data_IF_686319266937
#
_entry.id   IF_686319266937
#
_cell.length_a   1.000
_cell.length_b   1.000
_cell.length_c   1.000
_cell.angle_alpha   90.00
_cell.angle_beta   90.00
_cell.angle_gamma   90.00
#
_symmetry.space_group_name_H-M   'P 1'
#
loop_
_entity.id
_entity.type
_entity.pdbx_description
1 polymer ?
#
# COMPACT_ATOMS: atom_id res chain seq x y z
N UNK A 1 44.29 28.98 67.58
CA UNK A 1 43.47 27.65 66.88
C UNK A 1 44.51 27.25 65.44
N UNK A 2 44.93 26.13 65.84
CA UNK A 2 46.19 25.90 64.47
C UNK A 2 45.65 25.24 63.32
N UNK A 3 46.16 26.24 62.48
CA UNK A 3 45.67 25.29 61.09
C UNK A 3 47.04 24.50 61.12
N UNK A 4 47.07 22.79 60.30
CA UNK A 4 47.98 22.31 60.45
C UNK A 4 48.04 22.02 58.67
N UNK A 5 49.37 22.20 57.85
CA UNK A 5 49.58 21.85 56.78
C UNK A 5 49.87 20.58 56.76
N UNK A 6 49.36 20.13 55.67
CA UNK A 6 49.70 18.81 54.72
C UNK A 6 50.43 18.94 54.14
N UNK A 7 51.91 18.54 54.55
CA UNK A 7 53.09 17.64 53.55
C UNK A 7 52.35 17.08 52.77
N UNK A 8 51.90 17.12 51.19
CA UNK A 8 52.08 16.40 50.31
C UNK A 8 53.17 16.15 49.40
N UNK A 9 53.40 15.17 49.37
CA UNK A 9 54.72 14.19 48.60
C UNK A 9 54.33 14.80 47.35
N UNK A 10 55.13 15.12 46.36
CA UNK A 10 55.16 14.99 44.92
C UNK A 10 55.10 13.48 44.27
N UNK A 11 54.31 13.78 42.90
CA UNK A 11 54.13 12.49 42.47
C UNK A 11 55.50 12.01 41.74
N UNK A 12 56.08 11.01 41.38
CA UNK A 12 57.74 10.25 40.70
C UNK A 12 57.06 10.73 39.36
N UNK A 13 56.29 11.58 38.61
CA UNK A 13 56.25 11.53 37.17
C UNK A 13 57.36 12.98 36.66
N UNK A 14 57.75 13.72 37.56
CA UNK A 14 58.70 14.87 37.14
C UNK A 14 60.23 14.35 36.48
N UNK A 15 60.67 13.83 37.08
CA UNK A 15 62.00 12.91 37.14
C UNK A 15 62.34 12.61 35.84
N UNK A 16 61.13 11.85 35.22
CA UNK A 16 61.63 11.09 33.87
C UNK A 16 61.39 11.53 32.23
N UNK A 17 61.39 12.84 32.08
CA UNK A 17 61.59 13.66 30.87
C UNK A 17 62.86 13.79 30.04
N UNK A 18 64.10 13.99 30.69
CA UNK A 18 65.25 14.53 30.52
C UNK A 18 66.28 12.79 30.16
N UNK A 19 65.68 11.65 29.24
CA UNK A 19 67.01 11.21 28.63
C UNK A 19 66.25 10.94 27.23
N UNK A 20 65.94 11.36 26.48
CA UNK A 20 65.27 10.57 25.54
C UNK A 20 65.65 11.40 24.33
N UNK A 21 67.16 11.39 23.95
CA UNK A 21 67.26 12.35 22.41
C UNK A 21 68.84 11.32 22.19
N UNK A 22 68.80 9.65 21.12
CA UNK A 22 69.30 9.07 20.92
C UNK A 22 68.56 8.01 20.16
N UNK A 23 68.56 8.23 18.63
CA UNK A 23 68.02 7.46 17.95
C UNK A 23 69.03 6.42 17.46
N UNK A 24 69.12 5.50 18.10
CA UNK A 24 69.43 4.06 17.79
C UNK A 24 68.95 2.88 17.65
N UNK A 25 67.95 2.33 16.91
CA UNK A 25 67.34 0.92 16.67
C UNK A 25 66.78 0.59 18.05
N UNK A 26 65.35 0.50 18.24
CA UNK A 26 64.14 -0.05 18.67
C UNK A 26 64.42 -1.43 17.56
N UNK A 27 64.79 -2.43 17.84
CA UNK A 27 65.19 -3.29 17.44
C UNK A 27 63.93 -4.75 18.02
N UNK A 28 62.79 -4.88 17.72
CA UNK A 28 61.36 -5.83 18.36
C UNK A 28 61.83 -7.30 18.28
N UNK A 29 62.37 -8.11 19.16
CA UNK A 29 63.13 -9.41 18.24
C UNK A 29 61.96 -10.46 19.52
N UNK A 30 61.78 -11.80 18.71
CA UNK A 30 61.48 -12.72 18.90
C UNK A 30 61.73 -13.90 19.12
N UNK A 31 61.18 -14.63 20.26
CA UNK A 31 61.69 -15.97 20.71
C UNK A 31 60.80 -16.71 21.00
N UNK A 32 60.82 -18.08 21.43
CA UNK A 32 59.85 -19.27 21.64
C UNK A 32 60.27 -20.02 22.82
N UNK A 33 58.94 -19.80 23.77
CA UNK A 33 59.34 -20.76 25.39
C UNK A 33 57.69 -21.79 25.02
N UNK A 34 57.81 -22.68 25.32
CA UNK A 34 56.66 -23.86 25.29
C UNK A 34 55.84 -23.80 24.28
N UNK A 35 56.47 -23.67 22.76
CA UNK A 35 55.83 -23.39 21.36
C UNK A 35 54.71 -21.95 21.47
N UNK A 36 55.15 -21.16 22.33
CA UNK A 36 54.53 -19.39 22.00
C UNK A 36 55.74 -18.45 21.42
N UNK A 37 55.10 -18.24 20.61
CA UNK A 37 55.94 -16.61 20.24
C UNK A 37 55.98 -15.79 21.60
N UNK A 38 56.94 -15.18 21.90
CA UNK A 38 57.50 -14.09 22.71
C UNK A 38 57.82 -12.96 22.06
N UNK A 39 57.57 -11.53 22.22
CA UNK A 39 58.05 -10.71 21.53
C UNK A 39 58.91 -9.35 22.91
N UNK A 40 60.40 -9.06 22.82
CA UNK A 40 60.90 -8.64 23.25
C UNK A 40 61.53 -7.34 22.39
N UNK A 41 62.01 -6.29 23.40
CA UNK A 41 61.90 -5.11 22.53
C UNK A 41 61.28 -3.99 22.82
N UNK A 42 60.14 -3.94 23.31
CA UNK A 42 59.10 -3.55 23.36
C UNK A 42 59.18 -1.66 24.07
N UNK A 43 58.69 -0.34 23.26
CA UNK A 43 58.62 0.75 24.21
C UNK A 43 57.88 0.81 24.84
N UNK A 44 57.95 0.51 26.24
CA UNK A 44 57.30 0.65 27.65
C UNK A 44 57.29 2.44 27.81
N UNK A 45 55.58 3.06 27.42
CA UNK A 45 55.33 3.85 28.18
C UNK A 45 54.27 3.96 29.12
N UNK A 46 54.16 4.67 30.63
CA UNK A 46 53.33 4.78 31.06
C UNK A 46 52.02 5.40 30.23
N UNK A 47 50.70 5.02 30.93
CA UNK A 47 49.54 5.88 30.56
C UNK A 47 48.90 6.57 31.84
N UNK A 48 48.23 7.44 31.32
CA UNK A 48 47.91 8.43 32.40
C UNK A 48 46.58 8.02 32.69
N UNK A 49 45.67 7.48 31.84
CA UNK A 49 44.00 6.84 31.74
C UNK A 49 43.59 5.72 32.28
N UNK A 50 43.50 5.08 33.61
CA UNK A 50 43.14 3.70 33.55
C UNK A 50 41.66 3.69 33.02
N UNK A 51 41.38 4.22 32.92
CA UNK A 51 39.65 3.72 32.19
C UNK A 51 39.74 3.81 30.79
N UNK A 52 40.04 4.77 30.18
CA UNK A 52 40.56 4.83 28.55
C UNK A 52 42.02 4.80 28.03
N UNK A 53 42.32 3.67 28.35
CA UNK A 53 44.15 3.41 28.18
C UNK A 53 44.13 2.65 27.00
N UNK A 54 43.11 2.24 26.55
CA UNK A 54 43.40 1.72 24.97
C UNK A 54 43.01 3.10 24.15
N UNK A 55 42.47 3.88 24.21
CA UNK A 55 42.51 5.47 23.20
C UNK A 55 43.16 5.74 23.32
N UNK A 56 43.76 6.17 24.67
CA UNK A 56 45.16 6.43 24.86
C UNK A 56 47.11 5.75 24.21
N UNK A 57 46.60 4.52 24.45
CA UNK A 57 47.41 3.45 23.34
C UNK A 57 47.66 4.01 22.23
N UNK A 58 46.14 3.99 21.72
CA UNK A 58 45.84 4.34 20.58
C UNK A 58 46.61 5.76 19.62
N UNK A 59 46.25 6.64 20.50
CA UNK A 59 46.78 8.09 20.44
C UNK A 59 48.04 7.84 20.33
N UNK A 60 49.01 7.61 21.34
CA UNK A 60 50.40 6.89 21.63
C UNK A 60 50.78 6.37 20.22
N UNK A 61 50.29 5.47 19.57
CA UNK A 61 51.25 4.30 19.04
C UNK A 61 50.55 5.10 17.29
N UNK A 62 49.63 6.01 17.38
CA UNK A 62 49.59 6.64 15.85
C UNK A 62 50.60 8.06 15.89
N UNK A 63 50.76 8.53 16.75
CA UNK A 63 51.78 9.75 17.04
C UNK A 63 53.21 9.39 16.99
N UNK A 64 53.88 7.76 17.15
CA UNK A 64 54.96 7.38 17.36
C UNK A 64 55.30 6.22 16.19
N UNK A 65 54.43 6.37 15.45
CA UNK A 65 54.06 5.41 14.06
C UNK A 65 54.34 4.16 14.49
N UNK A 66 53.96 3.42 15.61
CA UNK A 66 53.56 1.79 16.00
C UNK A 66 52.44 1.48 15.62
N UNK A 67 52.12 0.00 15.28
CA UNK A 67 51.39 -0.69 15.08
C UNK A 67 51.07 -1.87 16.12
N UNK A 68 51.74 -2.18 16.85
CA UNK A 68 51.02 -3.16 17.95
C UNK A 68 51.06 -2.74 19.51
N UNK A 69 50.31 -3.13 20.00
CA UNK A 69 50.69 -2.95 22.23
C UNK A 69 50.12 -3.76 22.37
N UNK A 70 51.08 -4.06 23.62
CA UNK A 70 50.80 -4.99 25.05
C UNK A 70 50.67 -3.79 26.24
N UNK A 71 49.49 -3.99 26.70
CA UNK A 71 49.06 -3.66 27.79
C UNK A 71 49.53 -4.58 29.10
N UNK A 72 50.24 -3.66 29.92
CA UNK A 72 50.71 -4.00 31.56
C UNK A 72 50.20 -3.39 32.56
N UNK A 73 49.06 -3.97 33.42
CA UNK A 73 47.95 -3.48 34.31
C UNK A 73 49.34 -4.20 35.48
N UNK A 74 49.57 -2.95 36.20
CA UNK A 74 49.62 -3.48 38.03
C UNK A 74 49.07 -2.78 39.23
N UNK A 75 49.20 -2.78 40.25
CA UNK A 75 48.46 -2.24 41.22
C UNK A 75 48.87 -1.14 41.53
N UNK A 76 50.00 -0.57 41.24
CA UNK A 76 50.54 1.06 40.94
C UNK A 76 50.48 1.42 39.77
N UNK A 77 50.41 0.90 38.77
CA UNK A 77 50.45 1.58 37.32
C UNK A 77 49.96 0.80 36.29
N UNK A 78 49.32 1.59 35.13
CA UNK A 78 49.52 1.12 33.86
C UNK A 78 50.23 1.59 32.86
N UNK A 79 50.66 0.44 31.74
CA UNK A 79 51.78 0.66 30.80
C UNK A 79 51.31 0.28 29.43
N UNK A 80 51.30 0.59 28.26
CA UNK A 80 51.50 0.43 27.37
C UNK A 80 53.15 0.11 26.48
N UNK A 81 53.76 -1.13 26.18
CA UNK A 81 54.77 -1.82 25.48
C UNK A 81 54.58 -1.53 23.70
N UNK A 82 54.92 -0.87 23.03
CA UNK A 82 54.73 -0.75 21.64
C UNK A 82 55.77 -1.44 21.38
N UNK A 83 55.15 -2.12 19.83
CA UNK A 83 56.11 -2.34 18.46
C UNK A 83 55.92 -1.83 17.35
N UNK A 84 56.76 -1.50 16.54
CA UNK A 84 56.70 -0.55 15.13
C UNK A 84 55.96 -1.95 14.53
N UNK A 85 55.80 -1.31 13.34
CA UNK A 85 55.83 -2.50 12.09
C UNK A 85 56.68 -3.06 11.09
N UNK A 86 56.98 -4.41 11.68
CA UNK A 86 57.70 -5.44 11.37
C UNK A 86 57.45 -5.87 9.94
N UNK A 87 58.04 -6.82 9.51
CA UNK A 87 57.85 -7.56 8.37
C UNK A 87 57.30 -9.03 8.68
N UNK A 88 57.48 -9.15 10.28
CA UNK A 88 57.39 -10.56 10.76
C UNK A 88 55.70 -9.98 11.43
N UNK A 89 54.86 -10.99 11.56
CA UNK A 89 53.05 -10.38 12.13
C UNK A 89 53.55 -10.93 13.18
N UNK A 90 53.53 -9.93 14.20
CA UNK A 90 53.59 -10.21 15.65
C UNK A 90 52.21 -10.18 16.04
N UNK A 91 51.25 -10.14 15.60
CA UNK A 91 49.34 -10.03 15.98
C UNK A 91 49.62 -11.31 16.81
N UNK A 92 48.84 -12.00 18.26
CA UNK A 92 49.11 -13.17 18.73
C UNK A 92 49.99 -13.33 19.51
N UNK A 93 51.31 -12.65 19.21
CA UNK A 93 52.37 -13.06 20.23
C UNK A 93 52.26 -12.22 21.45
N UNK A 94 52.79 -12.81 22.76
CA UNK A 94 52.94 -12.59 24.14
C UNK A 94 53.98 -11.34 24.24
N UNK A 95 54.20 -10.73 25.05
CA UNK A 95 55.13 -9.93 25.51
C UNK A 95 56.29 -10.48 26.30
N UNK A 96 57.30 -10.14 25.98
CA UNK A 96 57.90 -11.12 27.19
C UNK A 96 58.19 -10.19 28.86
N UNK A 97 58.24 -8.86 28.43
CA UNK A 97 58.64 -8.14 29.74
C UNK A 97 56.74 -8.37 30.63
N UNK A 98 56.08 -8.54 29.81
CA UNK A 98 54.77 -8.38 30.55
C UNK A 98 54.31 -9.50 31.03
N UNK A 99 54.98 -10.60 30.09
CA UNK A 99 54.84 -12.19 30.83
C UNK A 99 55.75 -12.75 32.00
N UNK A 100 56.87 -12.18 32.07
CA UNK A 100 57.63 -12.43 33.06
C UNK A 100 57.43 -11.78 34.27
N UNK A 101 56.68 -10.92 33.86
CA UNK A 101 56.58 -9.67 35.17
C UNK A 101 54.92 -9.81 35.41
N UNK A 102 54.41 -10.71 35.11
CA UNK A 102 53.16 -12.18 35.58
C UNK A 102 53.29 -13.06 36.31
N UNK A 103 54.74 -13.51 36.46
CA UNK A 103 55.28 -14.83 36.75
C UNK A 103 56.38 -14.19 37.92
N UNK A 104 56.93 -13.48 37.86
CA UNK A 104 58.03 -12.50 38.87
C UNK A 104 57.83 -11.79 40.16
N UNK A 105 56.62 -11.27 39.39
CA UNK A 105 55.98 -10.16 40.55
C UNK A 105 56.05 -8.98 40.24
N UNK A 106 56.27 -8.05 41.35
CA UNK A 106 56.80 -6.43 41.36
C UNK A 106 57.94 -5.78 40.97
N UNK A 107 58.39 -6.36 41.48
CA UNK A 107 60.39 -5.43 41.59
C UNK A 107 60.86 -7.30 41.28
N UNK A 108 62.04 -6.73 40.06
CA UNK A 108 62.99 -7.96 39.88
C UNK A 108 63.87 -7.18 38.86
N UNK A 109 65.05 -8.27 38.37
CA UNK A 109 65.53 -7.35 37.67
C UNK A 109 66.68 -8.96 36.61
N UNK A 110 66.37 -9.07 35.29
CA UNK A 110 66.87 -11.00 35.16
C UNK A 110 67.52 -10.13 34.04
N UNK A 111 68.56 -10.83 33.75
CA UNK A 111 69.44 -11.00 32.56
C UNK A 111 68.96 -12.94 32.20
N UNK A 112 68.65 -12.96 30.76
CA UNK A 112 68.57 -14.48 31.07
C UNK A 112 69.16 -14.65 29.04
N UNK A 113 70.33 -15.99 29.36
CA UNK A 113 70.68 -16.24 28.35
C UNK A 113 69.19 -17.54 27.62
N UNK A 114 69.16 -16.93 25.90
CA UNK A 114 68.17 -17.51 25.01
C UNK A 114 68.99 -18.88 24.20
N UNK A 115 67.84 -19.59 23.55
CA UNK A 115 68.31 -20.92 23.26
C UNK A 115 69.65 -20.41 21.82
N UNK A 116 69.20 -19.25 21.05
CA UNK A 116 70.00 -18.68 20.08
C UNK A 116 71.57 -18.02 20.14
N UNK A 117 71.89 -18.27 21.52
CA UNK A 117 73.16 -17.25 22.10
C UNK A 117 72.72 -16.10 22.33
N UNK A 118 71.56 -15.66 22.20
CA UNK A 118 71.77 -13.87 22.28
C UNK A 118 70.66 -14.14 23.67
N UNK A 119 71.09 -12.87 24.19
CA UNK A 119 70.27 -12.33 25.93
C UNK A 119 69.11 -11.60 26.09
N UNK A 120 68.77 -11.49 26.81
CA UNK A 120 67.48 -10.93 27.19
C UNK A 120 67.51 -10.02 28.38
N UNK A 121 67.13 -8.69 28.44
CA UNK A 121 67.29 -8.45 29.71
C UNK A 121 65.72 -7.51 29.92
N UNK A 122 65.12 -7.57 31.25
CA UNK A 122 64.02 -7.24 31.73
C UNK A 122 64.25 -6.24 33.11
N UNK A 123 64.04 -5.19 33.51
CA UNK A 123 63.91 -4.83 34.92
C UNK A 123 62.55 -4.34 34.71
N UNK A 124 62.39 -4.71 36.39
CA UNK A 124 60.46 -4.59 36.91
C UNK A 124 60.89 -3.97 37.85
N UNK A 125 60.35 -2.80 38.68
CA UNK A 125 60.37 -2.31 39.60
C UNK A 125 59.18 -1.39 39.84
N UNK A 126 58.26 -1.99 41.59
CA UNK A 126 56.75 -1.62 41.49
C UNK A 126 56.16 -2.01 40.78
N UNK A 127 55.60 -2.85 39.59
CA UNK A 127 55.32 -3.49 38.47
C UNK A 127 55.57 -2.84 37.17
N UNK A 128 56.06 -1.39 36.80
CA UNK A 128 56.78 -0.90 36.02
C UNK A 128 57.73 -1.11 35.56
N UNK A 129 57.74 -1.82 34.54
CA UNK A 129 58.73 -2.00 33.10
C UNK A 129 59.66 -0.49 32.73
N UNK A 130 61.09 -0.94 33.17
CA UNK A 130 62.05 0.30 32.86
C UNK A 130 62.17 0.78 31.74
N UNK A 131 61.77 2.06 31.36
CA UNK A 131 62.28 2.27 30.07
C UNK A 131 63.68 1.61 29.39
N UNK A 132 63.76 1.33 28.12
CA UNK A 132 65.09 0.89 27.74
C UNK A 132 65.31 -0.09 28.18
N UNK A 133 64.60 -1.15 29.23
CA UNK A 133 65.06 -2.42 30.16
C UNK A 133 64.00 -3.73 29.52
N UNK A 134 63.26 -3.50 28.64
CA UNK A 134 63.11 -4.67 27.70
C UNK A 134 63.83 -4.66 26.74
N UNK A 135 65.03 -5.49 26.56
CA UNK A 135 66.07 -5.39 25.38
C UNK A 135 66.46 -7.05 24.67
N UNK A 136 67.08 -6.97 23.82
CA UNK A 136 67.48 -8.32 23.44
C UNK A 136 68.60 -7.94 22.73
N UNK A 137 69.42 -8.47 22.52
CA UNK A 137 71.01 -8.33 22.43
C UNK A 137 72.04 -9.48 22.76
N UNK A 138 72.87 -9.01 22.16
CA UNK A 138 74.53 -10.09 22.45
C UNK A 138 74.84 -9.60 23.81
N UNK A 139 75.69 -10.74 24.08
CA UNK A 139 76.28 -10.75 25.51
C UNK A 139 76.96 -9.55 26.42
N UNK A 140 77.70 -8.81 25.55
CA UNK A 140 78.91 -7.63 25.85
C UNK A 140 77.09 -6.70 26.10
N UNK A 141 76.58 -6.44 25.31
CA UNK A 141 75.38 -5.43 25.25
C UNK A 141 74.41 -5.56 26.74
N UNK A 142 74.34 -7.19 26.97
CA UNK A 142 73.41 -7.18 27.97
C UNK A 142 73.93 -6.95 29.33
N UNK A 143 74.99 -7.54 29.58
CA UNK A 143 76.25 -7.17 30.17
C UNK A 143 76.73 -5.80 30.72
N UNK A 144 76.77 -5.00 29.84
CA UNK A 144 76.88 -3.39 29.96
C UNK A 144 75.61 -3.12 30.56
N UNK A 145 74.77 -3.13 30.07
CA UNK A 145 73.29 -2.42 30.29
C UNK A 145 72.67 -3.15 31.90
N UNK A 146 73.05 -4.46 31.87
CA UNK A 146 72.57 -4.94 33.09
C UNK A 146 73.65 -3.83 34.41
N UNK A 147 74.72 -4.30 34.34
CA UNK A 147 75.72 -3.63 34.85
C UNK A 147 75.24 -1.46 35.55
N UNK A 148 75.06 -1.21 34.26
CA UNK A 148 74.52 -0.24 34.48
C UNK A 148 73.05 0.38 34.90
N UNK A 149 72.44 -0.18 34.38
CA UNK A 149 70.90 -0.45 35.18
C UNK A 149 71.04 -0.81 36.56
N UNK A 150 71.62 -1.56 37.02
CA UNK A 150 71.84 -2.13 38.70
C UNK A 150 72.77 -0.91 39.27
N UNK A 151 73.71 -0.44 39.06
CA UNK A 151 74.25 1.14 39.71
C UNK A 151 73.02 2.17 39.77
N UNK A 152 72.24 2.34 38.68
CA UNK A 152 71.54 3.49 38.88
C UNK A 152 70.20 3.13 39.99
N UNK A 153 69.63 1.70 40.05
CA UNK A 153 68.37 1.22 40.47
C UNK A 153 69.19 1.24 41.98
N UNK A 154 69.95 0.69 42.20
CA UNK A 154 70.40 0.84 43.46
C UNK A 154 71.31 1.96 44.14
N UNK A 155 71.15 3.22 43.43
CA UNK A 155 71.69 4.44 43.94
C UNK A 155 70.59 4.97 44.69
N UNK A 156 69.16 4.45 45.09
CA UNK A 156 68.29 4.86 45.44
C UNK A 156 67.67 3.47 46.58
N UNK A 157 68.38 3.79 48.30
CA UNK A 157 68.07 2.63 49.06
C UNK A 157 66.75 2.09 48.99
N UNK A 158 66.03 3.02 48.85
CA UNK A 158 64.35 2.52 48.35
C UNK A 158 64.48 1.21 47.37
N UNK A 159 64.68 1.57 46.35
CA UNK A 159 64.83 0.64 45.00
C UNK A 159 65.91 -0.32 44.90
N UNK A 160 67.05 -0.32 45.83
CA UNK A 160 67.77 -1.14 45.93
C UNK A 160 67.15 -2.45 47.02
N UNK A 161 66.61 -1.95 48.15
CA UNK A 161 65.60 -2.73 48.70
C UNK A 161 64.64 -3.80 48.03
N UNK A 162 64.08 -3.37 47.04
CA UNK A 162 63.20 -4.56 46.14
C UNK A 162 63.95 -5.28 45.39
N UNK A 163 64.91 -5.45 45.29
CA UNK A 163 65.71 -5.69 44.09
C UNK A 163 66.82 -6.59 45.27
N UNK A 164 66.79 -6.26 46.57
CA UNK A 164 67.42 -7.71 47.13
C UNK A 164 67.21 -9.08 47.14
N UNK A 165 68.02 -9.95 46.64
CA UNK A 165 67.38 -11.23 46.70
C UNK A 165 66.77 -11.43 45.40
N UNK A 166 66.67 -10.85 44.74
CA UNK A 166 65.18 -10.84 43.50
C UNK A 166 66.00 -10.58 41.81
N UNK A 167 67.33 -10.72 41.44
CA UNK A 167 68.27 -11.01 40.56
C UNK A 167 68.01 -11.90 39.83
N UNK A 168 68.07 -12.37 38.63
CA UNK A 168 68.16 -13.22 37.99
C UNK A 168 69.12 -13.14 37.30
N UNK A 169 70.37 -14.00 36.47
CA UNK A 169 71.15 -13.19 35.75
C UNK A 169 72.25 -14.97 35.01
N UNK A 170 72.87 -15.38 34.27
CA UNK A 170 73.44 -16.33 34.07
C UNK A 170 74.82 -16.31 35.40
N UNK A 171 75.31 -17.07 35.20
CA UNK A 171 76.09 -17.46 36.57
C UNK A 171 77.38 -16.21 35.69
N UNK A 172 78.05 -16.75 34.66
CA UNK A 172 78.67 -16.01 34.08
C UNK A 172 78.77 -14.69 34.02
N UNK A 173 78.28 -13.47 34.31
CA UNK A 173 77.64 -12.28 34.74
C UNK A 173 78.08 -11.96 36.22
N UNK A 174 78.40 -12.60 37.09
CA UNK A 174 78.63 -12.19 38.44
C UNK A 174 77.76 -11.59 39.44
N UNK A 175 76.41 -11.34 38.79
CA UNK A 175 75.54 -10.48 39.39
C UNK A 175 74.25 -11.63 40.27
N UNK A 176 74.51 -12.37 40.45
CA UNK A 176 72.98 -13.40 41.34
C UNK A 176 73.82 -15.09 41.11
N UNK A 177 73.29 -15.66 41.84
CA UNK A 177 73.08 -16.91 42.31
C UNK A 177 72.04 -17.93 41.50
N UNK A 178 71.00 -17.18 41.59
CA UNK A 178 69.65 -17.53 40.48
C UNK A 178 70.13 -17.17 39.14
N UNK A 179 70.13 -18.05 38.78
CA UNK A 179 70.32 -18.47 37.00
C UNK A 179 69.43 -19.18 36.43
N UNK A 180 68.07 -19.47 36.71
CA UNK A 180 66.83 -19.79 36.13
C UNK A 180 66.63 -19.29 34.51
N UNK A 181 66.40 -20.62 33.63
CA UNK A 181 65.83 -19.67 32.49
C UNK A 181 64.48 -19.34 32.22
N UNK A 182 64.74 -18.40 31.53
CA UNK A 182 62.78 -18.34 30.75
C UNK A 182 62.05 -18.60 30.86
N UNK A 183 62.25 -20.21 30.08
CA UNK A 183 61.57 -21.43 30.05
C UNK A 183 61.05 -22.12 31.79
N UNK A 184 62.33 -21.94 32.94
CA UNK A 184 61.67 -22.57 34.18
C UNK A 184 60.70 -21.40 34.70
N UNK A 185 61.06 -19.96 34.43
CA UNK A 185 59.79 -19.11 35.07
C UNK A 185 58.81 -18.93 34.40
N UNK A 186 58.60 -19.41 32.72
CA UNK A 186 57.21 -19.20 32.26
C UNK A 186 56.53 -20.08 32.26
N UNK A 187 55.82 -20.68 33.28
CA UNK A 187 55.13 -21.75 32.60
C UNK A 187 53.57 -22.19 31.65
N UNK A 188 53.27 -23.22 31.59
CA UNK A 188 52.02 -23.04 30.47
C UNK A 188 51.27 -22.03 31.19
N UNK A 189 50.67 -21.33 32.38
CA UNK A 189 50.02 -20.77 32.99
C UNK A 189 49.94 -19.01 32.69
N UNK A 190 51.57 -18.63 32.19
CA UNK A 190 51.76 -17.56 32.51
C UNK A 190 51.35 -16.75 30.93
N UNK A 191 50.95 -17.75 30.04
CA UNK A 191 50.47 -16.90 28.86
C UNK A 191 49.11 -16.79 28.95
N UNK A 192 48.84 -15.36 29.51
CA UNK A 192 47.49 -14.76 29.57
C UNK A 192 47.13 -13.47 28.76
N UNK A 193 45.98 -13.74 28.14
CA UNK A 193 45.00 -12.71 26.98
C UNK A 193 45.47 -11.34 27.02
N UNK A 194 45.83 -10.94 28.53
CA UNK A 194 46.33 -9.50 28.39
C UNK A 194 47.40 -9.19 27.81
N UNK A 195 47.96 -10.46 27.52
CA UNK A 195 49.77 -10.24 27.52
C UNK A 195 50.17 -10.01 26.13
N UNK A 196 48.71 -10.09 24.86
CA UNK A 196 49.01 -10.50 23.78
C UNK A 196 49.17 -9.06 23.04
N UNK A 197 49.71 -9.08 22.24
CA UNK A 197 50.20 -7.66 21.09
C UNK A 197 49.13 -7.52 20.29
N UNK A 198 48.54 -6.52 20.71
CA UNK A 198 47.01 -5.95 19.77
C UNK A 198 47.39 -5.28 18.78
N UNK A 199 47.04 -5.21 17.93
CA UNK A 199 47.03 -4.10 16.51
C UNK A 199 46.58 -3.16 16.96
N UNK A 200 46.46 -1.75 16.73
CA UNK A 200 46.48 -0.86 17.33
C UNK A 200 45.20 -0.11 16.08
N UNK A 201 46.01 -0.41 14.88
CA UNK A 201 44.32 0.05 13.50
C UNK A 201 44.10 -0.83 13.11
N UNK A 202 42.35 -0.54 12.19
CA UNK A 202 41.89 -2.13 11.74
C UNK A 202 42.81 -1.64 10.23
N UNK A 203 43.58 -2.28 9.77
CA UNK A 203 44.40 -1.96 8.73
C UNK A 203 43.47 -1.79 7.10
N UNK A 204 43.15 -0.84 7.34
CA UNK A 204 42.10 -0.87 5.97
C UNK A 204 42.79 0.14 4.87
N UNK A 205 43.26 -0.04 3.59
CA UNK A 205 43.78 0.77 2.87
C UNK A 205 43.05 1.70 2.32
N UNK A 206 43.71 3.15 1.92
CA UNK A 206 42.45 4.31 1.44
C UNK A 206 42.14 3.95 0.33
N UNK A 207 42.71 2.67 -0.29
CA UNK A 207 41.97 2.34 -1.99
C UNK A 207 40.95 1.53 -1.20
N UNK A 208 40.69 0.94 -0.35
CA UNK A 208 39.60 -0.03 0.01
C UNK A 208 38.25 0.41 0.48
N UNK A 209 38.55 1.78 0.67
CA UNK A 209 37.12 2.81 1.48
C UNK A 209 37.04 3.18 0.30
N UNK A 210 37.91 3.96 -0.73
CA UNK A 210 37.32 4.37 -2.04
C UNK A 210 36.45 3.19 -2.65
N UNK A 211 36.78 2.01 -3.08
CA UNK A 211 36.24 0.94 -3.42
C UNK A 211 34.86 0.36 -3.18
N UNK A 212 34.95 0.51 -1.59
CA UNK A 212 34.01 -0.17 -1.19
C UNK A 212 32.21 1.02 -0.82
N UNK A 213 33.25 2.59 -0.82
CA UNK A 213 32.52 3.76 -1.23
C UNK A 213 31.77 4.00 -2.97
N UNK A 214 32.60 3.23 -3.89
CA UNK A 214 31.82 3.40 -5.51
C UNK A 214 31.01 1.99 -4.99
N UNK A 215 31.24 0.90 -4.70
CA UNK A 215 30.19 -0.28 -4.61
C UNK A 215 28.78 0.52 -3.89
N UNK A 216 28.62 0.75 -2.95
CA UNK A 216 27.32 1.27 -1.91
C UNK A 216 27.31 2.21 -3.17
N UNK A 217 27.45 3.05 -3.89
CA UNK A 217 27.10 4.10 -4.57
C UNK A 217 26.00 3.30 -5.82
N UNK A 218 26.42 2.14 -6.64
CA UNK A 218 26.37 1.55 -7.72
C UNK A 218 24.82 0.97 -7.05
N UNK A 219 24.83 0.23 -5.76
CA UNK A 219 23.93 -0.51 -5.53
C UNK A 219 22.97 -0.14 -5.55
N UNK A 220 23.02 1.62 -4.60
CA UNK A 220 21.82 2.32 -4.34
C UNK A 220 21.28 3.12 -5.75
N UNK A 221 22.04 3.11 -6.64
CA UNK A 221 21.36 3.65 -8.13
C UNK A 221 21.07 2.43 -8.70
N UNK A 222 21.64 1.53 -8.62
CA UNK A 222 20.33 0.25 -9.07
C UNK A 222 19.13 -0.23 -8.29
N UNK A 223 19.24 -0.08 -7.30
CA UNK A 223 17.99 -0.02 -6.06
C UNK A 223 16.99 1.08 -6.68
N UNK A 224 17.64 2.23 -6.77
CA UNK A 224 16.27 3.56 -7.12
C UNK A 224 16.21 3.47 -8.77
N UNK A 225 16.80 2.89 -9.61
CA UNK A 225 16.73 2.70 -10.35
C UNK A 225 15.46 1.14 -10.87
N UNK A 226 15.45 -0.19 -10.08
CA UNK A 226 14.50 -0.86 -10.13
C UNK A 226 13.62 -0.27 -9.54
N UNK A 227 13.06 0.65 -8.62
CA UNK A 227 12.30 1.28 -7.81
C UNK A 227 11.20 2.19 -8.98
N UNK A 228 11.99 2.97 -9.84
CA UNK A 228 11.39 4.17 -10.35
C UNK A 228 10.64 2.77 -11.78
N UNK A 229 11.34 1.86 -12.32
CA UNK A 229 11.00 1.13 -13.34
C UNK A 229 9.71 0.16 -12.66
N UNK A 230 9.77 0.04 -11.53
CA UNK A 230 8.66 -0.91 -10.92
C UNK A 230 7.46 0.22 -10.74
N UNK A 231 7.23 1.84 -10.51
CA UNK A 231 6.14 2.45 -10.35
C UNK A 231 5.79 2.82 -11.92
N UNK A 232 6.68 3.23 -13.07
CA UNK A 232 6.75 3.20 -13.99
C UNK A 232 5.31 2.00 -14.38
N UNK A 233 6.10 1.10 -14.39
CA UNK A 233 4.86 -0.49 -15.06
C UNK A 233 4.10 -0.31 -14.36
N UNK A 234 3.35 -0.12 -12.96
CA UNK A 234 2.33 0.19 -12.11
C UNK A 234 1.69 1.70 -12.75
N UNK A 235 1.81 2.92 -13.31
CA UNK A 235 1.52 3.38 -14.34
C UNK A 235 0.65 3.27 -15.26
N UNK A 236 1.85 2.66 -15.96
CA UNK A 236 1.29 1.66 -17.23
C UNK A 236 -0.20 1.19 -17.27
N UNK A 237 0.25 -0.02 -16.10
CA UNK A 237 -0.93 -0.91 -16.06
C UNK A 237 -2.47 -0.32 -15.88
N UNK A 238 -2.20 0.69 -14.60
CA UNK A 238 -3.88 1.12 -14.53
C UNK A 238 -4.13 2.35 -15.26
N UNK A 239 -3.30 3.19 -16.27
CA UNK A 239 -3.26 3.45 -17.28
C UNK A 239 -4.15 3.45 -18.48
N UNK A 240 -3.81 1.85 -18.80
CA UNK A 240 -4.59 0.96 -20.21
C UNK A 240 -5.66 0.33 -19.50
N UNK A 241 -5.60 -0.05 -17.87
CA UNK A 241 -7.12 -0.38 -17.34
C UNK A 241 -8.17 0.91 -17.40
N UNK A 242 -7.67 1.48 -17.32
CA UNK A 242 -9.11 3.00 -17.28
C UNK A 242 -9.32 3.26 -18.65
N UNK A 243 -7.99 2.75 -19.77
CA UNK A 243 -8.35 3.45 -20.97
C UNK A 243 -9.39 1.98 -21.12
N UNK A 244 -9.36 1.10 -21.16
CA UNK A 244 -10.24 -0.15 -21.42
C UNK A 244 -11.46 -0.21 -20.67
N UNK A 245 -11.44 0.39 -19.52
CA UNK A 245 -12.44 0.81 -18.84
C UNK A 245 -13.36 2.33 -19.66
N UNK A 246 -13.11 2.90 -20.37
CA UNK A 246 -13.40 4.06 -20.88
C UNK A 246 -14.33 3.58 -22.39
N UNK A 247 -13.01 2.65 -23.24
CA UNK A 247 -13.58 2.10 -24.18
C UNK A 247 -14.66 1.35 -24.16
N UNK A 248 -14.96 0.39 -23.35
CA UNK A 248 -16.09 -0.32 -22.91
C UNK A 248 -17.66 0.33 -22.72
N UNK A 249 -16.87 1.41 -21.68
CA UNK A 249 -18.19 2.40 -21.71
C UNK A 249 -18.78 2.80 -22.75
N UNK A 250 -17.67 3.63 -23.41
CA UNK A 250 -18.53 3.94 -24.63
C UNK A 250 -19.09 3.28 -25.73
N UNK A 251 -18.44 1.96 -25.65
CA UNK A 251 -18.79 0.85 -26.06
C UNK A 251 -20.53 0.34 -25.68
N UNK A 252 -21.13 0.46 -24.44
CA UNK A 252 -22.01 0.11 -24.00
C UNK A 252 -23.24 1.55 -23.80
N UNK A 253 -22.54 2.55 -24.08
CA UNK A 253 -23.02 3.69 -24.23
C UNK A 253 -23.99 3.87 -25.79
N UNK A 254 -23.15 3.86 -26.89
CA UNK A 254 -23.00 4.01 -27.98
C UNK A 254 -24.02 2.61 -28.84
N UNK A 255 -23.72 1.30 -27.57
CA UNK A 255 -25.23 0.19 -28.07
C UNK A 255 -26.32 0.95 -27.37
N UNK A 256 -26.31 1.62 -26.21
CA UNK A 256 -27.53 2.09 -25.88
C UNK A 256 -28.32 3.63 -26.14
N UNK A 257 -27.32 4.16 -26.84
CA UNK A 257 -27.76 4.88 -27.84
C UNK A 257 -28.12 4.66 -29.40
N UNK A 258 -27.53 3.21 -29.83
CA UNK A 258 -28.68 2.67 -30.74
C UNK A 258 -29.89 1.83 -30.62
N UNK A 259 -30.27 1.75 -29.21
CA UNK A 259 -31.56 1.05 -28.89
C UNK A 259 -32.22 1.93 -28.84
N UNK A 260 -33.53 1.20 -29.53
CA UNK A 260 -34.93 2.07 -29.93
C UNK A 260 -35.63 1.96 -28.63
N UNK A 261 -36.35 3.22 -28.74
CA UNK A 261 -37.29 2.72 -27.36
C UNK A 261 -38.18 2.35 -27.29
N UNK A 262 -38.97 1.47 -26.12
CA UNK A 262 -39.97 0.36 -26.18
C UNK A 262 -41.14 1.07 -26.27
N UNK A 263 -41.93 1.70 -26.90
CA UNK A 263 -43.04 2.52 -27.25
C UNK A 263 -44.19 2.18 -25.63
N UNK A 264 -43.99 1.15 -25.44
CA UNK A 264 -45.03 0.76 -24.35
C UNK A 264 -44.96 1.71 -22.81
N UNK A 265 -43.32 1.50 -22.84
CA UNK A 265 -43.13 1.93 -21.61
C UNK A 265 -43.67 3.78 -21.07
N UNK A 266 -44.27 4.49 -22.16
CA UNK A 266 -44.49 5.84 -21.92
C UNK A 266 -45.93 6.06 -22.21
N UNK A 267 -46.68 5.17 -22.58
CA UNK A 267 -48.21 4.75 -21.88
C UNK A 267 -48.36 3.81 -20.73
N UNK A 268 -49.48 4.01 -20.06
CA UNK A 268 -50.35 3.14 -19.11
C UNK A 268 -50.66 1.81 -19.90
N UNK A 269 -50.79 0.98 -18.40
CA UNK A 269 -51.55 -0.29 -18.72
C UNK A 269 -52.85 -0.21 -19.18
N UNK A 270 -52.91 -1.28 -20.02
CA UNK A 270 -54.57 -0.94 -21.01
C UNK A 270 -55.71 -1.49 -19.77
N UNK A 271 -55.75 -1.70 -18.10
CA UNK A 271 -56.58 -2.30 -17.69
C UNK A 271 -56.70 -1.17 -16.81
N UNK A 272 -56.19 -0.14 -16.88
CA UNK A 272 -55.58 1.21 -15.85
C UNK A 272 -56.38 2.15 -16.76
N UNK A 273 -56.10 2.26 -18.21
CA UNK A 273 -56.74 3.49 -18.75
C UNK A 273 -58.27 2.84 -19.46
N UNK A 274 -58.81 1.52 -19.14
CA UNK A 274 -60.10 1.30 -19.52
C UNK A 274 -61.10 1.27 -18.58
N UNK A 275 -60.80 1.06 -17.05
CA UNK A 275 -60.87 1.66 -15.88
C UNK A 275 -61.47 2.88 -15.63
N UNK A 276 -59.54 3.65 -15.75
CA UNK A 276 -60.54 5.22 -15.25
C UNK A 276 -60.87 5.94 -16.82
N UNK A 277 -61.52 5.56 -18.21
CA UNK A 277 -62.50 5.63 -18.89
C UNK A 277 -64.09 5.44 -18.73
N UNK A 278 -63.98 4.32 -18.05
CA UNK A 278 -65.60 3.77 -17.55
C UNK A 278 -65.88 4.52 -16.41
N UNK A 279 -64.58 4.77 -15.55
CA UNK A 279 -65.37 5.99 -14.05
C UNK A 279 -65.73 7.28 -15.07
N UNK A 280 -65.18 7.70 -15.93
CA UNK A 280 -65.54 8.72 -16.83
C UNK A 280 -66.96 9.05 -17.19
N UNK A 281 -67.05 7.84 -18.19
CA UNK A 281 -68.20 7.59 -18.44
C UNK A 281 -69.43 7.46 -17.27
N UNK A 282 -69.55 6.71 -16.61
CA UNK A 282 -70.17 6.42 -15.38
C UNK A 282 -70.38 7.92 -14.71
N UNK A 283 -69.61 8.61 -14.35
CA UNK A 283 -69.71 9.89 -13.73
C UNK A 283 -70.31 10.97 -14.78
N UNK A 284 -70.68 10.42 -16.11
CA UNK A 284 -71.33 11.65 -17.21
C UNK A 284 -72.73 11.77 -17.01
N UNK A 285 -73.02 12.85 -16.92
CA UNK A 285 -74.63 13.61 -16.68
C UNK A 285 -75.39 12.77 -18.12
N UNK A 286 -76.54 12.06 -18.04
CA UNK A 286 -76.98 11.71 -19.42
C UNK A 286 -77.50 12.68 -20.25
N UNK A 287 -77.82 14.14 -19.55
CA UNK A 287 -77.86 15.52 -20.47
C UNK A 287 -77.72 16.53 -19.46
N UNK A 288 -76.75 17.59 -20.37
CA UNK A 288 -77.10 19.11 -19.66
C UNK A 288 -77.73 20.07 -20.27
N UNK A 289 -78.83 20.16 -19.51
CA UNK A 289 -79.39 21.65 -20.29
C UNK A 289 -80.05 21.24 -21.52
N UNK A 290 -81.07 20.08 -21.68
CA UNK A 290 -81.74 19.74 -22.47
C UNK A 290 -80.73 19.21 -23.66
N UNK A 291 -79.63 18.76 -23.84
CA UNK A 291 -78.50 18.64 -24.82
C UNK A 291 -78.39 16.71 -23.82
N UNK A 292 -78.53 15.97 -25.17
CA UNK A 292 -78.15 14.46 -24.35
C UNK A 292 -76.97 14.09 -24.52
N UNK A 293 -76.08 12.81 -23.95
CA UNK A 293 -74.82 12.08 -24.18
C UNK A 293 -75.32 11.61 -25.85
N UNK A 294 -74.15 11.16 -26.59
CA UNK A 294 -74.23 11.30 -27.66
C UNK A 294 -73.04 10.20 -27.71
N UNK A 295 -72.25 10.57 -27.58
CA UNK A 295 -70.61 9.61 -27.83
C UNK A 295 -69.91 10.45 -26.22
N UNK A 296 -68.61 9.27 -26.39
CA UNK A 296 -67.08 9.78 -25.59
C UNK A 296 -66.15 9.01 -26.43
N UNK A 297 -65.07 9.64 -26.22
CA UNK A 297 -63.58 9.48 -26.91
C UNK A 297 -62.62 9.42 -25.63
N UNK A 298 -61.69 8.86 -25.31
CA UNK A 298 -60.89 8.19 -24.68
C UNK A 298 -59.47 8.12 -25.17
N UNK A 299 -58.79 8.83 -24.78
CA UNK A 299 -57.40 8.51 -24.93
C UNK A 299 -56.36 8.35 -23.84
N UNK A 300 -54.85 8.15 -23.75
CA UNK A 300 -53.89 8.18 -22.46
C UNK A 300 -53.84 9.48 -21.55
N UNK A 301 -54.74 10.40 -22.09
CA UNK A 301 -54.23 12.17 -21.15
C UNK A 301 -55.97 12.26 -21.36
N UNK A 302 -57.07 12.13 -22.06
CA UNK A 302 -58.36 12.74 -21.53
C UNK A 302 -59.37 12.11 -21.91
N UNK A 303 -60.52 12.08 -21.81
CA UNK A 303 -61.85 11.22 -21.96
C UNK A 303 -62.42 13.27 -22.80
N UNK A 304 -63.06 13.03 -24.14
CA UNK A 304 -64.20 14.03 -24.74
C UNK A 304 -65.29 13.07 -24.22
N UNK A 305 -66.14 13.79 -23.66
CA UNK A 305 -67.43 13.72 -23.81
C UNK A 305 -68.57 14.88 -24.62
N UNK A 306 -69.11 13.77 -25.55
CA UNK A 306 -69.70 14.71 -26.72
C UNK A 306 -71.07 14.76 -26.72
N UNK A 307 -72.06 15.85 -26.23
CA UNK A 307 -73.77 15.92 -26.26
C UNK A 307 -74.18 16.52 -27.39
N UNK A 308 -75.17 16.50 -27.87
CA UNK A 308 -76.08 16.66 -28.94
C UNK A 308 -77.39 17.35 -28.45
N UNK A 309 -77.56 18.35 -29.20
CA UNK A 309 -78.74 19.12 -29.25
C UNK A 309 -80.15 18.09 -29.02
N UNK A 310 -81.07 17.67 -28.14
CA UNK A 310 -82.34 16.83 -28.65
C UNK A 310 -83.12 17.81 -29.03
N UNK A 311 -84.22 17.28 -29.97
CA UNK A 311 -85.25 18.22 -30.25
C UNK A 311 -86.16 18.81 -28.92
N UNK A 312 -85.70 20.08 -29.35
CA UNK A 312 -86.27 20.95 -28.04
C UNK A 312 -85.46 21.31 -27.27
N UNK A 313 -84.11 20.81 -27.12
CA UNK A 313 -83.47 21.59 -26.42
C UNK A 313 -83.17 23.15 -26.30
N UNK A 314 -82.41 23.49 -25.00
CA UNK A 314 -81.69 24.63 -24.69
C UNK A 314 -80.63 24.96 -26.27
N UNK A 315 -80.26 26.53 -25.95
CA UNK A 315 -79.32 27.01 -26.59
C UNK A 315 -78.23 26.79 -26.35
N UNK A 316 -76.53 26.77 -27.03
CA UNK A 316 -75.31 26.58 -27.09
C UNK A 316 -75.11 27.26 -25.46
N UNK A 317 -75.49 28.47 -25.37
CA UNK A 317 -74.99 29.05 -24.16
C UNK A 317 -75.14 28.87 -23.09
N UNK A 318 -76.44 28.17 -22.89
CA UNK A 318 -76.88 27.39 -21.85
C UNK A 318 -76.52 25.93 -21.63
N UNK A 319 -75.93 25.53 -22.28
CA UNK A 319 -75.09 24.20 -22.24
C UNK A 319 -73.79 24.57 -21.81
N UNK A 320 -73.27 25.71 -22.02
CA UNK A 320 -71.87 25.78 -22.15
C UNK A 320 -71.62 26.27 -20.00
N UNK A 321 -72.62 27.15 -19.89
CA UNK A 321 -73.50 27.75 -18.67
C UNK A 321 -73.46 26.29 -17.59
N UNK A 322 -73.81 25.65 -18.11
CA UNK A 322 -74.28 24.44 -17.52
C UNK A 322 -72.57 23.25 -17.16
N UNK A 323 -72.17 23.72 -18.28
CA UNK A 323 -70.90 22.36 -18.32
C UNK A 323 -69.54 23.43 -17.88
N UNK A 324 -69.80 24.49 -17.64
CA UNK A 324 -68.62 25.52 -17.51
C UNK A 324 -67.25 24.85 -16.33
N UNK A 325 -67.94 24.48 -15.22
CA UNK A 325 -67.16 23.53 -14.40
C UNK A 325 -66.50 22.71 -14.95
N UNK A 326 -66.68 22.14 -15.23
CA UNK A 326 -65.99 20.60 -16.19
C UNK A 326 -65.57 21.26 -17.73
N UNK A 327 -65.38 22.53 -17.86
CA UNK A 327 -64.12 23.01 -19.20
C UNK A 327 -65.28 22.76 -20.48
N UNK A 328 -66.34 22.66 -20.49
CA UNK A 328 -67.37 22.64 -21.55
C UNK A 328 -66.87 23.55 -22.89
N UNK A 329 -66.47 23.20 -24.26
CA UNK A 329 -66.65 23.99 -25.34
C UNK A 329 -67.27 23.09 -26.05
N UNK A 330 -68.20 24.47 -27.65
CA UNK A 330 -68.75 24.47 -28.81
C UNK A 330 -67.94 23.39 -29.74
N UNK A 331 -68.34 22.55 -30.56
CA UNK A 331 -67.73 22.28 -31.60
C UNK A 331 -68.18 22.81 -32.51
N UNK A 332 -69.99 22.61 -32.43
CA UNK A 332 -70.38 23.26 -33.85
C UNK A 332 -71.75 23.84 -33.26
N UNK A 333 -73.11 23.91 -34.32
CA UNK A 333 -74.20 24.30 -33.62
C UNK A 333 -75.35 23.81 -32.81
N UNK A 334 -75.36 21.85 -32.86
CA UNK A 334 -75.66 20.84 -31.96
C UNK A 334 -74.53 19.99 -31.54
N UNK A 335 -73.71 20.03 -31.43
CA UNK A 335 -72.44 19.54 -30.92
C UNK A 335 -71.59 20.40 -29.43
N UNK A 336 -71.82 19.64 -28.72
CA UNK A 336 -70.89 19.82 -27.43
C UNK A 336 -69.97 19.09 -27.09
N UNK A 337 -69.27 19.76 -26.26
CA UNK A 337 -68.23 18.28 -25.83
C UNK A 337 -66.99 19.04 -24.45
N UNK A 338 -67.34 18.22 -23.86
CA UNK A 338 -66.34 18.22 -22.03
C UNK A 338 -65.79 17.60 -22.08
N UNK A 339 -64.24 17.83 -21.35
CA UNK A 339 -63.37 17.21 -21.55
C UNK A 339 -62.83 16.92 -19.77
N UNK A 340 -62.73 15.32 -19.41
CA UNK A 340 -62.12 14.87 -18.49
C UNK A 340 -60.80 14.88 -18.32
N UNK A 341 -59.53 15.03 -18.01
CA UNK A 341 -58.09 14.68 -17.65
C UNK A 341 -58.17 13.51 -17.00
N UNK A 342 -57.23 12.77 -17.78
CA UNK A 342 -56.86 11.38 -16.72
C UNK A 342 -55.39 11.62 -17.01
N UNK A 343 -55.00 11.37 -15.44
CA UNK A 343 -53.71 11.13 -14.63
C UNK A 343 -53.20 9.51 -14.21
N UNK A 344 -53.00 8.91 -15.67
CA UNK A 344 -52.22 8.00 -15.34
C UNK A 344 -51.15 7.74 -15.67
N UNK A 345 -50.31 6.83 -14.41
CA UNK A 345 -48.64 6.92 -14.61
C UNK A 345 -48.65 6.09 -15.92
N UNK A 346 -47.19 5.85 -16.53
CA UNK A 346 -46.98 5.06 -17.25
C UNK A 346 -46.23 3.65 -16.82
N UNK A 347 -46.50 2.54 -17.28
CA UNK A 347 -45.98 1.39 -16.75
C UNK A 347 -44.50 0.86 -16.73
N UNK A 348 -43.73 0.45 -15.94
CA UNK A 348 -42.24 0.35 -16.12
C UNK A 348 -42.58 -1.19 -17.13
N UNK A 349 -41.27 -1.22 -17.88
CA UNK A 349 -41.32 -1.68 -19.03
C UNK A 349 -40.54 -3.41 -18.68
N UNK A 350 -41.57 -4.08 -19.30
CA UNK A 350 -41.57 -5.83 -18.49
C UNK A 350 -41.03 -6.50 -19.72
N UNK A 351 -40.33 -8.20 -19.67
CA UNK A 351 -40.38 -9.01 -20.72
C UNK A 351 -41.33 -8.94 -21.55
N UNK A 352 -41.23 -8.96 -22.40
CA UNK A 352 -42.36 -9.10 -23.68
C UNK A 352 -42.13 -10.91 -24.10
N UNK A 353 -43.36 -11.76 -24.08
CA UNK A 353 -43.34 -13.08 -24.91
C UNK A 353 -43.29 -12.97 -26.47
N UNK A 354 -43.46 -13.70 -27.11
CA UNK A 354 -42.90 -13.81 -28.75
C UNK A 354 -44.37 -13.14 -29.22
N UNK A 355 -44.00 -12.65 -30.07
CA UNK A 355 -45.43 -11.50 -30.66
C UNK A 355 -46.55 -12.65 -31.34
N UNK A 356 -46.40 -13.87 -31.49
CA UNK A 356 -46.97 -15.07 -31.86
C UNK A 356 -47.81 -16.03 -30.56
N UNK A 357 -46.82 -16.08 -29.57
CA UNK A 357 -47.28 -16.37 -28.41
C UNK A 357 -48.42 -15.46 -27.73
N UNK A 358 -48.15 -14.08 -27.85
CA UNK A 358 -49.47 -12.99 -26.93
C UNK A 358 -50.55 -12.76 -28.57
N UNK A 359 -50.52 -12.91 -29.24
CA UNK A 359 -51.64 -12.72 -31.06
C UNK A 359 -52.27 -13.70 -30.14
N UNK A 360 -51.83 -15.42 -29.87
CA UNK A 360 -53.01 -16.61 -30.06
C UNK A 360 -53.66 -16.50 -28.86
N UNK A 361 -53.05 -15.94 -27.89
CA UNK A 361 -53.25 -15.90 -26.16
C UNK A 361 -54.36 -14.86 -26.54
N UNK A 362 -54.34 -13.47 -27.03
CA UNK A 362 -55.37 -12.43 -27.27
C UNK A 362 -56.47 -13.12 -27.98
N UNK A 363 -56.23 -13.97 -29.16
CA UNK A 363 -57.45 -14.27 -29.81
C UNK A 363 -58.03 -15.25 -29.20
N UNK A 364 -57.47 -16.41 -28.88
CA UNK A 364 -57.88 -17.62 -27.80
C UNK A 364 -58.91 -16.71 -26.31
N UNK A 365 -58.53 -15.81 -25.45
CA UNK A 365 -59.17 -15.06 -24.90
C UNK A 365 -60.24 -14.45 -25.61
N UNK A 366 -60.25 -13.43 -26.88
CA UNK A 366 -61.61 -13.51 -26.87
C UNK A 366 -62.43 -13.92 -27.51
N UNK A 367 -62.60 -14.71 -28.13
CA UNK A 367 -62.97 -16.05 -28.65
C UNK A 367 -63.95 -17.04 -27.62
N UNK A 368 -63.48 -17.02 -26.54
CA UNK A 368 -64.63 -17.17 -25.28
C UNK A 368 -65.69 -16.38 -25.31
N UNK A 369 -65.49 -15.21 -25.35
CA UNK A 369 -66.72 -14.45 -25.49
C UNK A 369 -67.94 -14.55 -26.29
N UNK A 370 -67.64 -15.29 -27.30
CA UNK A 370 -67.79 -15.85 -28.96
C UNK A 370 -69.28 -14.46 -29.84
N UNK A 371 -70.30 -14.59 -30.00
CA UNK A 371 -70.86 -13.35 -30.74
C UNK A 371 -70.97 -11.95 -29.97
N UNK A 372 -70.97 -11.51 -28.81
CA UNK A 372 -70.84 -10.74 -27.76
C UNK A 372 -69.87 -9.73 -28.33
N UNK A 373 -68.77 -10.20 -28.45
CA UNK A 373 -67.15 -9.33 -28.64
C UNK A 373 -66.90 -9.76 -30.38
N UNK A 374 -66.24 -8.81 -30.76
CA UNK A 374 -65.88 -8.45 -32.25
C UNK A 374 -64.65 -7.97 -31.60
N UNK A 375 -63.69 -8.94 -32.09
CA UNK A 375 -62.11 -8.98 -32.53
C UNK A 375 -61.68 -8.66 -33.64
N UNK A 376 -60.28 -7.72 -33.94
CA UNK A 376 -59.53 -7.64 -34.88
C UNK A 376 -58.31 -7.37 -34.25
N UNK A 377 -57.22 -8.55 -35.26
CA UNK A 377 -55.83 -7.91 -34.75
C UNK A 377 -55.15 -8.12 -35.93
N UNK A 378 -54.12 -7.26 -36.79
CA UNK A 378 -53.54 -7.30 -37.78
C UNK A 378 -52.25 -6.67 -37.60
N UNK A 379 -51.12 -7.25 -38.21
CA UNK A 379 -49.62 -6.80 -38.23
C UNK A 379 -50.15 -4.71 -38.99
N UNK A 380 -49.07 -3.84 -37.96
CA UNK A 380 -48.95 -2.78 -37.85
C UNK A 380 -48.14 -2.57 -39.70
N UNK A 381 -48.51 -1.83 -39.90
CA UNK A 381 -47.92 -1.00 -41.47
C UNK A 381 -46.71 -1.08 -41.03
N UNK A 382 -45.39 -1.70 -41.74
CA UNK A 382 -44.40 -1.68 -41.61
C UNK A 382 -43.78 -0.33 -41.93
N UNK A 383 -43.38 0.26 -40.89
CA UNK A 383 -42.79 2.11 -41.40
C UNK A 383 -41.76 1.62 -42.26
N UNK A 384 -41.32 2.10 -43.32
CA UNK A 384 -40.64 1.65 -43.92
C UNK A 384 -38.94 2.19 -43.36
N UNK A 385 -37.89 1.42 -43.93
CA UNK A 385 -36.58 1.32 -43.22
C UNK A 385 -36.28 2.71 -43.92
N UNK A 386 -36.89 4.36 -42.99
CA UNK A 386 -35.85 5.46 -43.69
C UNK A 386 -34.20 4.85 -43.75
N UNK A 387 -33.75 5.28 -44.75
CA UNK A 387 -32.50 4.75 -45.42
C UNK A 387 -31.32 5.16 -44.53
N UNK A 388 -29.91 4.00 -44.52
CA UNK A 388 -29.12 4.34 -43.78
C UNK A 388 -29.77 3.43 -42.07
N UNK A 389 -28.69 2.19 -42.31
CA UNK A 389 -28.20 1.41 -41.21
C UNK A 389 -28.58 1.55 -39.62
N UNK A 390 -29.63 2.45 -39.66
CA UNK A 390 -30.41 2.04 -38.07
C UNK A 390 -30.95 0.79 -37.57
N UNK A 391 -30.44 0.02 -36.44
CA UNK A 391 -30.61 -0.92 -35.72
C UNK A 391 -32.31 -1.25 -36.08
N UNK A 392 -32.38 -2.48 -36.11
CA UNK A 392 -34.00 -3.01 -35.51
C UNK A 392 -34.22 -3.15 -35.23
N UNK A 393 -36.22 -3.07 -34.62
CA UNK A 393 -36.67 -2.94 -33.07
C UNK A 393 -36.57 -4.95 -33.28
N UNK A 394 -36.31 -4.75 -31.78
CA UNK A 394 -36.27 -5.93 -30.93
C UNK A 394 -38.11 -6.72 -30.75
N UNK A 395 -38.55 -6.00 -30.99
CA UNK A 395 -40.27 -6.04 -30.65
C UNK A 395 -40.63 -5.90 -31.90
N UNK A 396 -41.98 -6.49 -31.96
CA UNK A 396 -42.80 -6.78 -32.98
C UNK A 396 -44.45 -5.43 -32.84
N UNK A 397 -45.15 -5.02 -33.45
CA UNK A 397 -46.16 -4.61 -33.40
C UNK A 397 -47.59 -4.71 -33.76
N UNK A 398 -48.62 -5.21 -32.80
CA UNK A 398 -50.22 -5.43 -33.45
C UNK A 398 -50.73 -4.54 -33.47
N UNK A 399 -51.71 -4.21 -34.32
CA UNK A 399 -52.99 -2.99 -34.22
C UNK A 399 -54.06 -4.41 -34.16
N UNK A 400 -54.94 -3.70 -32.47
CA UNK A 400 -56.02 -4.47 -32.95
C UNK A 400 -57.47 -3.49 -32.52
N UNK A 401 -58.22 -4.01 -32.80
CA UNK A 401 -59.53 -3.23 -32.38
C UNK A 401 -60.85 -4.11 -31.57
N UNK A 402 -61.49 -4.11 -30.78
CA UNK A 402 -62.38 -4.87 -29.95
C UNK A 402 -63.65 -3.96 -29.96
N UNK A 403 -65.22 -4.35 -30.64
CA UNK A 403 -65.91 -4.09 -30.57
C UNK A 403 -66.84 -4.90 -29.76
N UNK A 404 -67.55 -4.06 -28.53
CA UNK A 404 -68.97 -5.27 -27.47
C UNK A 404 -69.59 -3.94 -26.87
N UNK A 405 -70.48 -4.43 -26.42
CA UNK A 405 -71.27 -4.10 -25.60
C UNK A 405 -71.12 -4.34 -23.94
N UNK A 406 -70.31 -5.04 -23.66
CA UNK A 406 -69.98 -5.11 -22.16
C UNK A 406 -68.90 -3.64 -21.85
N UNK A 407 -69.31 -3.75 -20.44
CA UNK A 407 -68.36 -2.67 -19.72
C UNK A 407 -66.97 -3.13 -19.73
N UNK A 408 -66.18 -2.19 -20.33
CA UNK A 408 -65.15 -2.32 -20.75
C UNK A 408 -63.98 -2.83 -19.20
N UNK A 409 -64.37 -2.32 -18.07
CA UNK A 409 -63.57 -2.95 -17.13
C UNK A 409 -63.46 -4.84 -17.01
N UNK A 410 -64.98 -5.03 -17.21
CA UNK A 410 -65.04 -6.50 -17.43
C UNK A 410 -63.89 -7.33 -18.37
N UNK A 411 -64.22 -6.24 -19.50
CA UNK A 411 -63.39 -7.19 -20.95
C UNK A 411 -61.95 -7.84 -20.55
N UNK A 412 -61.04 -7.03 -19.97
CA UNK A 412 -59.71 -7.40 -19.86
C UNK A 412 -59.28 -8.24 -18.45
N UNK A 413 -60.35 -8.25 -17.79
CA UNK A 413 -60.43 -9.52 -16.23
C UNK A 413 -59.51 -10.87 -16.63
N UNK A 414 -58.32 -11.35 -15.69
CA UNK A 414 -57.76 -12.49 -16.46
C UNK A 414 -56.90 -11.92 -17.76
N UNK A 415 -57.15 -11.22 -18.65
CA UNK A 415 -55.78 -11.02 -19.63
C UNK A 415 -54.27 -10.73 -19.45
N UNK A 416 -53.53 -11.13 -19.81
CA UNK A 416 -52.34 -10.67 -19.60
C UNK A 416 -52.08 -9.64 -20.25
N UNK A 417 -52.27 -8.12 -19.49
CA UNK A 417 -52.15 -6.61 -20.53
C UNK A 417 -51.10 -6.36 -20.44
N UNK A 418 -49.50 -7.15 -20.33
CA UNK A 418 -48.10 -6.38 -20.63
C UNK A 418 -47.60 -6.36 -21.50
N UNK A 419 -47.52 -5.22 -21.89
CA UNK A 419 -47.17 -4.42 -23.51
C UNK A 419 -48.94 -4.59 -24.60
N UNK A 420 -49.90 -4.95 -23.70
CA UNK A 420 -50.78 -4.32 -23.98
C UNK A 420 -51.39 -2.87 -23.92
N UNK A 421 -51.18 -2.26 -25.09
CA UNK A 421 -51.65 -0.59 -24.92
C UNK A 421 -52.94 0.01 -25.88
N UNK A 422 -53.89 0.90 -24.90
CA UNK A 422 -55.13 1.09 -25.81
C UNK A 422 -54.51 2.27 -26.13
N UNK A 423 -55.22 2.97 -27.16
CA UNK A 423 -54.92 4.27 -27.76
C UNK A 423 -55.62 4.99 -27.61
N UNK A 424 -57.33 4.43 -27.87
CA UNK A 424 -58.24 4.99 -28.13
C UNK A 424 -59.55 4.35 -27.68
N UNK A 425 -60.53 4.66 -26.71
CA UNK A 425 -61.54 4.02 -26.17
C UNK A 425 -63.04 4.93 -27.03
N UNK A 426 -64.08 4.10 -27.43
CA UNK A 426 -65.09 5.27 -27.78
C UNK A 426 -66.16 4.66 -27.64
N UNK A 427 -66.92 4.84 -26.40
CA UNK A 427 -68.58 4.64 -26.08
C UNK A 427 -69.56 5.58 -26.97
N UNK A 428 -70.65 4.97 -27.04
CA UNK A 428 -71.57 5.80 -27.93
C UNK A 428 -73.01 4.99 -27.53
N UNK A 429 -74.24 5.52 -28.16
CA UNK A 429 -75.39 5.63 -27.89
C UNK A 429 -75.71 5.27 -28.93
N UNK A 430 -76.36 3.54 -29.69
CA UNK A 430 -76.55 3.37 -30.61
C UNK A 430 -77.93 3.86 -30.83
N UNK A 431 -78.43 4.88 -31.51
CA UNK A 431 -79.29 5.78 -32.86
C UNK A 431 -80.29 4.56 -33.63
N UNK A 432 -81.24 4.98 -33.36
CA UNK A 432 -82.06 3.96 -33.86
C UNK A 432 -82.65 5.16 -35.19
N UNK A 433 -82.40 6.70 -35.36
CA UNK A 433 -83.08 7.58 -36.75
C UNK A 433 -81.25 8.33 -37.29
N UNK A 434 -81.00 7.90 -38.47
CA UNK A 434 -80.52 8.90 -39.28
C UNK A 434 -78.36 8.87 -39.22
N UNK A 435 -78.37 7.76 -39.79
CA UNK A 435 -77.07 7.62 -39.86
C UNK A 435 -76.96 8.36 -41.27
N UNK A 436 -76.08 9.63 -41.97
CA UNK A 436 -75.62 9.47 -42.86
C UNK A 436 -73.93 9.73 -42.64
N UNK A 437 -73.66 8.41 -43.81
CA UNK A 437 -71.92 7.77 -43.84
C UNK A 437 -71.14 9.18 -43.83
N UNK A 438 -70.34 8.93 -42.77
CA UNK A 438 -68.46 8.70 -42.80
C UNK A 438 -67.77 8.15 -41.86
N UNK A 439 -68.49 8.50 -40.73
CA UNK A 439 -67.58 8.09 -39.31
C UNK A 439 -68.14 6.78 -38.42
N UNK A 440 -68.60 6.18 -38.91
CA UNK A 440 -69.30 5.03 -38.33
C UNK A 440 -68.35 4.40 -39.00
N UNK A 441 -67.53 3.34 -37.63
CA UNK A 441 -66.52 2.55 -37.63
C UNK A 441 -67.34 1.26 -38.12
N UNK A 442 -66.77 0.49 -39.25
CA UNK A 442 -68.00 -0.71 -40.16
C UNK A 442 -67.61 -1.31 -39.20
N UNK A 443 -67.87 -1.58 -38.11
CA UNK A 443 -67.88 -3.07 -37.11
C UNK A 443 -69.05 -4.02 -37.44
N UNK A 444 -68.91 -5.35 -37.73
CA UNK A 444 -69.47 -6.61 -37.77
C UNK A 444 -70.07 -6.66 -36.74
N UNK A 445 -70.60 -5.97 -36.10
CA UNK A 445 -71.36 -6.63 -34.56
C UNK A 445 -72.32 -5.51 -34.49
N UNK A 446 -73.41 -6.35 -34.35
CA UNK A 446 -74.79 -5.49 -34.06
C UNK A 446 -75.06 -5.18 -32.58
N UNK A 447 -75.12 -4.03 -31.90
CA UNK A 447 -75.20 -4.05 -30.72
C UNK A 447 -76.55 -2.87 -30.62
N UNK A 448 -77.41 -2.59 -31.34
CA UNK A 448 -78.13 -1.90 -31.71
C UNK A 448 -79.67 -2.05 -30.55
N UNK A 449 -79.45 -3.29 -29.61
CA UNK A 449 -80.49 -3.52 -28.51
C UNK A 449 -80.20 -2.61 -27.47
N UNK A 450 -78.34 -2.21 -27.13
CA UNK A 450 -78.29 -2.05 -25.97
C UNK A 450 -78.01 -0.68 -25.58
N UNK A 451 -77.52 -0.28 -24.43
CA UNK A 451 -77.94 0.91 -24.34
C UNK A 451 -76.40 2.12 -24.55
N UNK A 452 -75.63 1.29 -24.38
CA UNK A 452 -73.96 2.06 -24.30
C UNK A 452 -73.28 0.80 -25.62
N UNK A 453 -72.63 0.73 -26.31
CA UNK A 453 -71.63 0.40 -27.11
C UNK A 453 -69.85 0.71 -27.00
N UNK A 454 -69.31 0.32 -26.88
CA UNK A 454 -67.97 0.22 -27.19
C UNK A 454 -67.26 -0.27 -28.41
N UNK A 455 -66.11 0.33 -29.08
CA UNK A 455 -64.83 0.41 -29.26
C UNK A 455 -63.70 0.65 -29.00
N UNK A 456 -62.89 -0.16 -28.36
CA UNK A 456 -61.51 -0.07 -28.16
C UNK A 456 -60.58 -0.56 -29.51
N UNK A 457 -59.29 0.68 -29.49
CA UNK A 457 -58.47 0.51 -30.36
C UNK A 457 -57.16 0.16 -29.82
N UNK A 458 -56.05 -0.67 -30.02
CA UNK A 458 -54.73 -0.64 -29.26
C UNK A 458 -53.76 -0.93 -29.91
N UNK A 459 -52.19 -1.52 -29.33
CA UNK A 459 -51.64 -1.92 -30.01
C UNK A 459 -51.22 -3.11 -28.51
N UNK A 460 -50.87 -4.19 -29.37
CA UNK A 460 -50.36 -5.36 -28.98
C UNK A 460 -48.80 -5.46 -29.14
N UNK A 461 -48.15 -5.64 -28.52
CA UNK A 461 -46.06 -5.56 -28.30
C UNK A 461 -45.96 -6.94 -28.32
N UNK A 462 -44.83 -7.33 -28.99
CA UNK A 462 -44.34 -8.57 -28.45
C UNK A 462 -43.12 -8.68 -28.94
N UNK A 463 -41.93 -10.01 -28.34
CA UNK A 463 -40.22 -9.97 -29.10
C UNK A 463 -40.77 -10.38 -30.51
#
# INVERSE_FOLDING_TARGET
MFARKKNSIPPLGAAAKASASGGSDVGVNTLIVHGRKLVGGLLWEPLESYRNYMAEAKRIGKQRKMDMVAIRKSDSAIQAGFAPRTKERLKGHYSLAATLAGSLGESWMGAFELEDGRYALVTVIDGIVLPGQDIIGDRERISAELNKTYSLVTADPVKAAKLEGKIIAPASFNFSNDNRAVAEIIGPDSFRKEYLLRQLTLGLTAQQIALGGVAAAAVVAAGAGVLYWMEKREQAEREALALAQATEQKRLELEAARAIPQPWTSQPDARKLLGAAAMVLEDAPLSIAGWSYAESACDSQQCALIYRRAPGGTSIGAFLSAGAAAGGKRLDDGTGVIYSKLELAPEKGDLLSPIAEREYSFVNYFQAFGPYVSTSITAAAAVAPADSGAPKPTWLKREFTIGTAFPPELLLEGLDTTGLRITKIVAFVPSTETANSSERPQTQFDCSSELICWNIQGELYGR
#
